data_IF_941835915088
#
_entry.id   IF_941835915088
#
_cell.length_a   1.000
_cell.length_b   1.000
_cell.length_c   1.000
_cell.angle_alpha   90.00
_cell.angle_beta   90.00
_cell.angle_gamma   90.00
#
_symmetry.space_group_name_H-M   'P 1'
#
loop_
_entity.id
_entity.type
_entity.pdbx_description
1 polymer ?
#
# COMPACT_ATOMS: atom_id res chain seq x y z
N UNK A 1 -44.71 5.98 19.12
CA UNK A 1 -43.63 6.79 19.07
C UNK A 1 -42.71 5.37 19.33
N UNK A 2 -42.44 4.71 20.27
CA UNK A 2 -41.23 3.58 20.50
C UNK A 2 -41.08 3.09 19.20
N UNK A 3 -42.13 2.37 18.77
CA UNK A 3 -41.94 1.87 17.21
C UNK A 3 -40.90 2.10 16.50
N UNK A 4 -41.55 3.58 15.96
CA UNK A 4 -40.31 4.57 14.98
C UNK A 4 -39.16 4.98 15.54
N UNK A 5 -38.72 5.16 16.68
CA UNK A 5 -37.41 5.25 17.31
C UNK A 5 -36.46 3.81 17.38
N UNK A 6 -37.54 2.69 17.07
CA UNK A 6 -36.51 1.40 17.42
C UNK A 6 -36.56 1.21 15.93
N UNK A 7 -37.31 1.35 15.38
CA UNK A 7 -37.01 1.31 13.52
C UNK A 7 -36.12 1.72 13.36
N UNK A 8 -35.74 3.17 13.36
CA UNK A 8 -34.80 4.06 13.34
C UNK A 8 -33.41 3.62 13.73
N UNK A 9 -33.26 3.33 15.06
CA UNK A 9 -32.03 2.92 15.64
C UNK A 9 -31.59 1.51 14.30
N UNK A 10 -32.47 0.30 14.29
CA UNK A 10 -31.93 -0.69 13.65
C UNK A 10 -31.56 -0.11 11.79
N UNK A 11 -32.37 0.55 11.37
CA UNK A 11 -31.56 0.93 10.18
C UNK A 11 -30.82 1.72 10.23
N UNK A 12 -30.13 2.73 11.46
CA UNK A 12 -29.21 3.33 11.45
C UNK A 12 -27.90 2.09 11.69
N UNK A 13 -28.08 1.10 12.72
CA UNK A 13 -27.30 -0.24 13.07
C UNK A 13 -27.01 -0.98 11.66
N UNK A 14 -27.92 -1.70 10.89
CA UNK A 14 -27.88 -1.49 9.67
C UNK A 14 -27.57 -1.32 8.34
N UNK A 15 -27.21 0.03 8.39
CA UNK A 15 -26.27 1.24 7.75
C UNK A 15 -24.88 1.15 7.98
N UNK A 16 -25.26 0.94 9.54
CA UNK A 16 -23.36 1.23 10.21
C UNK A 16 -22.79 -0.20 10.08
N UNK A 17 -23.65 -1.00 9.94
CA UNK A 17 -23.42 -2.41 9.64
C UNK A 17 -22.40 -2.29 8.20
N UNK A 18 -23.84 -2.50 7.33
CA UNK A 18 -23.81 -2.79 5.95
C UNK A 18 -22.10 -1.66 5.27
N UNK A 19 -22.05 -0.38 6.14
CA UNK A 19 -21.30 0.27 6.03
C UNK A 19 -20.17 -0.08 6.34
N UNK A 20 -19.70 -0.73 7.28
CA UNK A 20 -18.36 -0.80 7.73
C UNK A 20 -18.06 -2.48 7.51
N UNK A 21 -18.92 -3.50 7.18
CA UNK A 21 -18.40 -5.02 6.70
C UNK A 21 -17.41 -4.99 6.09
N UNK A 22 -17.07 -3.62 5.08
CA UNK A 22 -16.03 -4.14 3.56
C UNK A 22 -14.41 -3.98 4.33
N UNK A 23 -14.45 -3.53 5.38
CA UNK A 23 -13.56 -3.17 5.99
C UNK A 23 -12.48 -4.17 7.28
N UNK A 24 -13.49 -5.18 7.50
CA UNK A 24 -12.71 -6.28 8.52
C UNK A 24 -11.02 -6.68 8.49
N UNK A 25 -10.58 -6.60 9.22
CA UNK A 25 -8.70 -6.69 9.74
C UNK A 25 -8.57 -7.89 8.98
N UNK A 26 -7.20 -7.97 8.57
CA UNK A 26 -6.54 -8.65 7.02
C UNK A 26 -6.64 -10.18 7.72
N UNK A 27 -6.23 -10.60 8.96
CA UNK A 27 -6.34 -11.93 9.33
C UNK A 27 -7.82 -12.42 9.04
N UNK A 28 -9.03 -11.59 9.04
CA UNK A 28 -10.78 -12.16 8.82
C UNK A 28 -10.86 -12.28 7.16
N UNK A 29 -9.93 -11.39 6.38
CA UNK A 29 -10.10 -11.26 4.85
C UNK A 29 -8.96 -12.23 4.13
N UNK A 30 -8.03 -12.62 5.12
CA UNK A 30 -7.19 -13.94 4.69
C UNK A 30 -7.30 -14.78 5.36
N UNK A 31 -8.09 -15.30 6.18
CA UNK A 31 -8.27 -16.20 6.55
C UNK A 31 -9.78 -16.97 6.10
N UNK A 32 -10.73 -16.08 4.86
CA UNK A 32 -11.77 -16.53 4.29
C UNK A 32 -11.25 -16.65 2.45
N UNK A 33 -9.83 -16.29 2.28
CA UNK A 33 -9.47 -16.48 0.90
C UNK A 33 -8.93 -17.80 0.85
N UNK A 34 -9.50 -18.74 0.44
CA UNK A 34 -9.03 -20.28 0.30
C UNK A 34 -7.86 -20.13 -0.59
N UNK A 35 -7.31 -18.94 -1.96
CA UNK A 35 -5.81 -19.43 -2.56
C UNK A 35 -5.55 -18.50 -3.08
N UNK A 36 -5.03 -17.95 -1.74
CA UNK A 36 -3.47 -17.07 -2.29
C UNK A 36 -1.90 -17.54 -2.24
N UNK A 37 -1.38 -17.90 -3.24
CA UNK A 37 -0.35 -18.32 -3.74
C UNK A 37 0.92 -17.69 -3.54
N UNK A 38 2.17 -18.30 -3.59
CA UNK A 38 3.23 -17.49 -3.01
C UNK A 38 3.23 -18.67 -4.48
N UNK A 39 4.42 -17.87 -5.58
CA UNK A 39 4.95 -18.65 -6.90
C UNK A 39 6.16 -18.08 -6.66
N UNK A 40 7.47 -18.86 -6.97
CA UNK A 40 8.86 -18.29 -7.34
C UNK A 40 9.36 -18.32 -8.71
N UNK A 41 10.99 -17.76 -8.92
CA UNK A 41 11.15 -17.83 -10.28
C UNK A 41 11.43 -18.87 -11.03
N UNK A 42 11.41 -20.35 -10.11
CA UNK A 42 11.81 -21.59 -10.59
C UNK A 42 10.81 -22.20 -10.75
N UNK A 43 9.51 -21.58 -10.85
CA UNK A 43 8.46 -22.27 -10.82
C UNK A 43 7.57 -23.00 -9.93
N UNK A 44 8.57 -22.72 -8.58
CA UNK A 44 8.03 -23.39 -7.05
C UNK A 44 6.23 -22.60 -6.59
N UNK A 45 5.22 -23.38 -6.68
CA UNK A 45 4.32 -22.65 -5.84
C UNK A 45 3.61 -23.89 -4.79
N UNK A 46 3.65 -22.57 -4.00
CA UNK A 46 3.05 -22.77 -2.06
C UNK A 46 1.88 -21.78 -2.26
N UNK A 47 0.78 -22.65 -1.78
CA UNK A 47 0.31 -21.85 -0.46
C UNK A 47 0.68 -20.96 0.17
N UNK A 48 0.14 -19.15 0.81
CA UNK A 48 0.13 -18.63 1.40
C UNK A 48 0.09 -19.13 2.95
N UNK A 49 -0.64 -19.83 2.82
CA UNK A 49 -1.53 -20.73 4.01
C UNK A 49 -1.04 -21.87 4.82
N UNK A 50 -0.51 -21.83 5.82
CA UNK A 50 0.05 -23.32 5.77
C UNK A 50 -1.19 -23.41 7.51
N UNK A 51 -2.19 -24.54 7.35
CA UNK A 51 -2.78 -24.84 8.59
C UNK A 51 -4.04 -23.87 9.16
N UNK A 52 -4.58 -23.18 7.99
CA UNK A 52 -5.04 -22.20 7.70
C UNK A 52 -3.97 -21.02 8.80
N UNK A 53 -3.08 -21.17 9.15
CA UNK A 53 -2.44 -19.65 9.84
C UNK A 53 -1.45 -19.08 9.08
N UNK A 54 -1.19 -17.70 8.76
CA UNK A 54 -0.22 -16.97 8.32
C UNK A 54 0.69 -16.59 8.68
N UNK A 55 1.85 -17.12 8.38
CA UNK A 55 3.25 -16.50 9.16
C UNK A 55 3.57 -15.44 8.14
N UNK A 56 3.51 -14.26 8.95
CA UNK A 56 3.85 -12.84 8.50
C UNK A 56 5.32 -12.87 8.82
N UNK A 57 6.11 -12.37 7.68
CA UNK A 57 7.35 -12.61 7.24
C UNK A 57 7.81 -11.14 8.06
N UNK A 58 7.54 -10.51 7.86
CA UNK A 58 7.48 -8.74 8.54
C UNK A 58 7.46 -9.10 10.25
N UNK A 59 6.91 -9.67 10.78
CA UNK A 59 7.10 -9.71 12.15
C UNK A 59 8.53 -10.65 12.92
N UNK A 60 9.64 -11.05 11.74
CA UNK A 60 10.43 -11.91 12.21
C UNK A 60 12.15 -11.04 11.59
N UNK A 61 12.87 -11.10 12.40
CA UNK A 61 14.39 -10.25 12.16
C UNK A 61 14.57 -9.96 10.22
N UNK A 62 14.90 -9.30 10.14
CA UNK A 62 15.05 -8.75 8.31
C UNK A 62 16.14 -9.76 7.99
N UNK A 63 16.24 -10.44 6.88
CA UNK A 63 16.87 -11.23 6.59
C UNK A 63 17.78 -10.83 5.02
N UNK A 64 17.04 -10.03 4.62
CA UNK A 64 18.26 -8.68 3.33
C UNK A 64 17.83 -7.42 3.75
N UNK A 65 18.29 -6.60 3.11
CA UNK A 65 18.87 -5.25 3.65
C UNK A 65 17.23 -4.48 3.16
N UNK A 66 16.85 -5.21 1.68
CA UNK A 66 15.51 -3.82 0.72
C UNK A 66 14.21 -4.96 -0.01
N UNK A 67 13.43 -4.48 0.65
CA UNK A 67 12.10 -5.77 -0.24
C UNK A 67 11.67 -4.41 -1.10
N UNK A 68 11.24 -4.55 -2.53
CA UNK A 68 10.62 -3.99 -3.51
C UNK A 68 9.03 -4.95 -3.72
N UNK A 69 7.85 -3.93 -3.57
CA UNK A 69 6.30 -4.42 -3.07
C UNK A 69 6.10 -3.90 -4.27
N UNK A 70 5.65 -4.39 -4.89
CA UNK A 70 4.84 -4.55 -6.62
C UNK A 70 3.55 -4.71 -6.75
N UNK A 71 2.36 -3.84 -5.86
CA UNK A 71 1.26 -4.47 -6.31
C UNK A 71 0.94 -4.19 -7.96
N UNK A 72 0.15 -5.23 -8.36
CA UNK A 72 -0.26 -5.57 -10.02
C UNK A 72 -1.31 -6.01 -9.54
N UNK A 73 -2.06 -5.53 -10.88
CA UNK A 73 -3.87 -5.89 -11.81
C UNK A 73 -3.97 -5.90 -12.50
N UNK A 74 -4.37 -6.53 -13.60
CA UNK A 74 -3.51 -6.60 -15.41
C UNK A 74 -2.92 -5.54 -15.90
N UNK A 75 -1.67 -5.99 -15.64
CA UNK A 75 -0.87 -4.78 -15.71
C UNK A 75 0.74 -5.77 -16.99
N UNK A 76 0.28 -6.66 -17.65
CA UNK A 76 1.24 -7.06 -18.72
C UNK A 76 1.74 -6.53 -19.18
N UNK A 77 1.21 -5.25 -19.81
CA UNK A 77 2.07 -4.77 -20.68
C UNK A 77 2.88 -3.80 -20.32
N UNK A 78 3.38 -3.71 -19.14
CA UNK A 78 3.89 -2.44 -18.19
C UNK A 78 4.62 -2.72 -17.47
N UNK A 79 4.62 -4.32 -16.60
CA UNK A 79 5.13 -4.41 -15.46
C UNK A 79 6.54 -4.83 -15.93
N UNK A 80 7.13 -5.67 -17.00
CA UNK A 80 8.11 -6.02 -17.51
C UNK A 80 9.08 -4.84 -17.51
N UNK A 81 8.73 -3.73 -18.38
CA UNK A 81 9.48 -2.65 -18.31
C UNK A 81 10.20 -1.77 -16.86
N UNK A 82 8.76 -1.91 -16.37
CA UNK A 82 8.90 -1.11 -14.89
C UNK A 82 10.36 -2.23 -14.38
N UNK A 83 9.47 -3.42 -13.76
CA UNK A 83 10.66 -4.37 -13.24
C UNK A 83 12.07 -4.47 -13.75
N UNK A 84 12.37 -4.40 -15.32
CA UNK A 84 13.59 -4.46 -15.34
C UNK A 84 14.15 -2.80 -15.04
N UNK A 85 14.03 -2.16 -15.52
CA UNK A 85 14.65 -0.46 -14.83
C UNK A 85 14.81 -0.54 -13.32
N UNK A 86 13.79 -1.52 -12.68
CA UNK A 86 14.01 -1.39 -11.08
C UNK A 86 14.90 -2.26 -10.65
N UNK A 87 14.78 -3.32 -11.60
CA UNK A 87 16.41 -4.26 -11.26
C UNK A 87 17.56 -4.14 -11.42
N UNK A 88 17.62 -3.46 -12.61
CA UNK A 88 18.94 -2.93 -13.12
C UNK A 88 19.31 -1.73 -12.16
N UNK A 89 18.77 -1.26 -11.38
CA UNK A 89 19.14 0.09 -10.19
C UNK A 89 19.66 -0.67 -9.41
N UNK A 90 18.37 -1.79 -8.99
CA UNK A 90 18.74 -2.57 -7.69
C UNK A 90 20.20 -3.58 -7.78
N UNK A 91 20.81 -4.37 -8.81
CA UNK A 91 21.85 -4.69 -9.54
C UNK A 91 23.01 -4.12 -8.96
N UNK A 92 22.72 -2.71 -8.99
CA UNK A 92 24.10 -1.99 -9.29
C UNK A 92 24.44 -1.36 -7.81
N UNK A 93 23.14 -2.04 -6.50
CA UNK A 93 23.32 -1.30 -5.23
C UNK A 93 24.24 -2.29 -4.57
N UNK A 94 25.33 -2.03 -3.94
CA UNK A 94 26.01 -2.63 -2.55
C UNK A 94 25.26 -3.41 -2.11
N UNK A 95 23.96 -4.26 -1.66
CA UNK A 95 23.21 -5.00 -0.84
C UNK A 95 22.12 -5.76 -1.23
N UNK A 96 21.87 -6.73 -0.56
CA UNK A 96 20.96 -7.81 -1.24
C UNK A 96 19.72 -7.16 -0.99
N UNK A 97 18.51 -8.34 -2.03
CA UNK A 97 17.44 -7.23 -2.07
C UNK A 97 16.35 -8.64 -2.71
N UNK A 98 15.01 -8.18 -2.45
CA UNK A 98 14.00 -9.27 -3.31
C UNK A 98 13.06 -8.35 -3.67
N UNK A 99 12.14 -9.12 -4.78
CA UNK A 99 11.11 -8.16 -5.12
C UNK A 99 9.90 -9.28 -4.85
N UNK A 100 9.19 -8.37 -4.44
CA UNK A 100 7.76 -9.10 -4.48
C UNK A 100 7.00 -8.43 -5.28
N UNK A 101 6.27 -9.06 -6.19
CA UNK A 101 5.01 -8.27 -7.39
C UNK A 101 3.79 -9.27 -6.50
N UNK A 102 2.85 -8.67 -6.30
CA UNK A 102 1.65 -8.70 -5.82
C UNK A 102 0.49 -9.00 -6.95
N UNK A 103 0.42 -9.96 -7.45
CA UNK A 103 -0.86 -9.80 -8.13
C UNK A 103 -2.18 -10.19 -7.78
N UNK A 104 -3.45 -8.96 -7.74
CA UNK A 104 -4.54 -8.66 -6.96
C UNK A 104 -5.65 -9.32 -8.13
N UNK A 105 -5.38 -10.64 -8.72
CA UNK A 105 -6.44 -11.48 -9.12
C UNK A 105 -6.34 -10.96 -10.54
N UNK A 106 -5.35 -10.53 -11.48
CA UNK A 106 -5.21 -10.39 -12.98
C UNK A 106 -5.99 -11.69 -13.57
N UNK A 107 -6.43 -11.45 -14.68
CA UNK A 107 -7.26 -12.01 -15.52
C UNK A 107 -5.79 -12.16 -16.80
N UNK A 108 -5.44 -11.23 -17.03
CA UNK A 108 -4.32 -11.19 -17.93
C UNK A 108 -2.83 -12.41 -17.48
N UNK A 109 -2.23 -11.76 -18.55
CA UNK A 109 -0.72 -12.73 -18.29
C UNK A 109 0.08 -12.03 -17.18
N UNK A 110 -0.19 -10.78 -16.32
CA UNK A 110 0.46 -9.89 -15.05
C UNK A 110 1.52 -11.07 -14.89
N UNK A 111 1.21 -12.39 -13.94
CA UNK A 111 2.01 -13.28 -13.85
C UNK A 111 3.07 -14.40 -13.80
N UNK A 112 2.82 -14.21 -15.26
CA UNK A 112 3.54 -15.27 -16.42
C UNK A 112 4.62 -13.86 -16.41
N UNK A 113 4.26 -12.27 -16.67
CA UNK A 113 5.86 -11.92 -17.76
C UNK A 113 6.03 -11.01 -16.37
N UNK A 114 6.12 -11.17 -15.37
CA UNK A 114 6.56 -11.12 -13.67
C UNK A 114 7.78 -12.16 -13.72
N UNK A 115 7.07 -12.94 -13.84
CA UNK A 115 8.50 -14.36 -13.01
C UNK A 115 8.73 -14.26 -14.40
N UNK A 116 8.77 -14.69 -16.01
CA UNK A 116 9.61 -14.29 -17.03
C UNK A 116 11.21 -13.49 -16.73
N UNK A 117 10.14 -12.16 -16.65
CA UNK A 117 11.28 -10.82 -16.70
C UNK A 117 12.27 -11.48 -15.28
N UNK A 118 11.77 -11.77 -14.19
CA UNK A 118 13.21 -12.12 -12.87
C UNK A 118 13.72 -13.37 -13.47
N UNK A 119 13.37 -13.93 -13.96
CA UNK A 119 14.26 -14.95 -14.76
C UNK A 119 15.37 -14.43 -15.20
N UNK A 120 14.63 -13.74 -16.68
CA UNK A 120 15.37 -12.89 -17.51
C UNK A 120 16.85 -12.15 -16.95
N UNK A 121 15.99 -11.86 -15.87
CA UNK A 121 17.79 -10.76 -15.09
C UNK A 121 17.94 -11.06 -13.75
N UNK A 122 18.15 -12.45 -13.99
CA UNK A 122 18.47 -13.11 -12.45
C UNK A 122 18.21 -12.73 -11.33
N UNK A 123 17.11 -12.44 -11.20
CA UNK A 123 16.55 -11.68 -10.03
C UNK A 123 15.79 -12.75 -9.03
N UNK A 124 15.72 -12.65 -7.78
CA UNK A 124 14.79 -13.61 -6.98
C UNK A 124 13.60 -12.76 -6.77
N UNK A 125 12.83 -12.71 -7.63
CA UNK A 125 11.69 -12.18 -8.07
C UNK A 125 10.76 -13.54 -7.47
N UNK A 126 9.34 -12.73 -6.30
CA UNK A 126 8.31 -13.48 -6.45
C UNK A 126 7.24 -13.29 -6.72
N UNK A 127 5.78 -13.87 -6.74
CA UNK A 127 4.63 -13.67 -7.22
C UNK A 127 3.49 -13.42 -5.68
N UNK A 128 2.98 -13.23 -5.63
CA UNK A 128 1.96 -13.60 -4.63
C UNK A 128 0.60 -13.64 -5.34
N UNK A 129 0.26 -14.26 -5.80
CA UNK A 129 -1.39 -14.85 -6.78
C UNK A 129 -2.58 -14.79 -5.83
N UNK A 130 -3.41 -13.57 -5.95
CA UNK A 130 -4.51 -13.45 -5.26
C UNK A 130 -5.74 -14.15 -6.10
N UNK A 131 -6.38 -14.75 -5.69
CA UNK A 131 -7.47 -15.48 -6.72
C UNK A 131 -8.96 -14.24 -6.98
N UNK A 132 -8.64 -13.58 -6.12
CA UNK A 132 -9.77 -12.51 -6.59
C UNK A 132 -9.11 -10.99 -6.07
N UNK A 133 -9.56 -10.25 -7.23
CA UNK A 133 -9.19 -8.16 -6.58
C UNK A 133 -9.63 -8.14 -5.70
N UNK A 134 -8.92 -7.54 -4.65
CA UNK A 134 -9.27 -7.25 -3.36
C UNK A 134 -9.30 -6.10 -3.50
N UNK A 135 -8.04 -4.84 -4.47
CA UNK A 135 -7.70 -3.49 -4.26
C UNK A 135 -6.31 -3.82 -4.17
N UNK A 136 -5.66 -2.06 -4.35
CA UNK A 136 -4.57 -2.06 -4.23
C UNK A 136 -4.11 -1.88 -3.03
N UNK A 137 -5.01 -1.07 -1.86
CA UNK A 137 -4.44 -1.66 -0.48
C UNK A 137 -4.03 -2.54 0.33
N UNK A 138 -4.83 -3.63 -0.22
CA UNK A 138 -5.11 -5.27 0.18
C UNK A 138 -3.68 -5.36 -0.53
N UNK A 139 -3.09 -5.62 -1.87
CA UNK A 139 -2.05 -6.11 -2.33
C UNK A 139 -0.91 -5.40 -1.77
N UNK A 140 -0.79 -4.04 -1.71
CA UNK A 140 0.39 -3.50 -0.94
C UNK A 140 0.51 -4.02 0.63
N UNK A 141 -0.47 -4.14 0.90
CA UNK A 141 -0.72 -5.03 2.72
C UNK A 141 0.00 -5.84 2.35
N UNK A 142 -0.56 -7.23 1.81
CA UNK A 142 -0.49 -8.16 1.49
C UNK A 142 1.46 -8.51 1.18
N UNK A 143 2.24 -7.60 0.26
CA UNK A 143 3.25 -7.53 0.01
C UNK A 143 4.04 -6.74 0.95
N UNK A 144 3.91 -6.28 1.89
CA UNK A 144 4.41 -5.19 3.22
C UNK A 144 4.76 -6.26 3.70
N UNK A 145 3.54 -7.53 4.43
CA UNK A 145 3.54 -8.10 5.76
C UNK A 145 4.47 -9.66 5.34
N UNK A 146 4.34 -9.69 4.19
CA UNK A 146 5.42 -10.92 3.94
C UNK A 146 7.00 -10.48 2.87
N UNK A 147 7.00 -9.10 3.47
CA UNK A 147 8.46 -8.59 3.32
C UNK A 147 9.96 -9.09 4.33
N UNK A 148 10.91 -9.55 4.11
CA UNK A 148 12.09 -9.81 4.58
C UNK A 148 13.45 -8.80 5.19
N UNK A 149 13.03 -8.21 3.61
CA UNK A 149 13.79 -6.21 3.92
C UNK A 149 14.31 -5.69 5.48
N UNK A 150 14.98 -5.36 5.92
CA UNK A 150 15.03 -3.97 6.71
C UNK A 150 14.33 -2.56 5.88
N UNK A 151 14.47 -2.43 5.04
CA UNK A 151 13.76 -0.93 4.32
C UNK A 151 12.78 -1.98 3.44
N UNK A 152 11.59 -1.18 3.37
CA UNK A 152 10.35 -1.14 2.14
C UNK A 152 9.81 -0.65 1.40
N UNK A 153 10.07 -0.90 0.11
CA UNK A 153 9.84 -0.02 -1.27
C UNK A 153 8.16 -0.38 -1.56
N UNK A 154 7.18 0.55 -1.74
CA UNK A 154 6.50 0.19 -1.98
C UNK A 154 6.20 1.25 -3.61
N UNK A 155 6.11 0.53 -4.62
CA UNK A 155 6.34 1.22 -6.35
C UNK A 155 5.06 0.67 -7.15
N UNK A 156 4.07 1.47 -7.57
CA UNK A 156 3.54 1.37 -8.75
C UNK A 156 3.96 0.56 -10.05
N UNK A 157 3.12 -0.47 -10.40
CA UNK A 157 3.23 -1.59 -11.66
C UNK A 157 4.02 -0.99 -13.17
N UNK A 158 3.36 0.60 -13.21
CA UNK A 158 2.59 1.40 -14.08
C UNK A 158 4.38 1.40 -14.84
N UNK A 159 5.22 1.95 -13.79
CA UNK A 159 6.75 2.40 -14.37
C UNK A 159 6.57 4.15 -14.15
N UNK A 160 5.08 4.69 -13.61
CA UNK A 160 5.14 5.89 -13.50
C UNK A 160 6.13 6.66 -13.12
N UNK A 161 6.62 6.25 -11.76
CA UNK A 161 7.68 6.77 -11.03
C UNK A 161 8.73 6.20 -11.49
N UNK A 162 10.04 6.56 -11.57
CA UNK A 162 11.68 6.72 -11.92
C UNK A 162 12.43 6.34 -10.48
N UNK A 163 12.49 5.18 -10.56
CA UNK A 163 13.90 4.56 -9.55
C UNK A 163 15.04 4.72 -8.94
N UNK A 164 15.41 6.23 -10.01
CA UNK A 164 16.68 7.00 -10.12
C UNK A 164 15.82 8.26 -8.81
N UNK A 165 14.81 7.82 -8.39
CA UNK A 165 14.45 9.17 -6.91
C UNK A 165 14.63 8.47 -5.81
N UNK A 166 15.02 7.36 -5.77
CA UNK A 166 15.22 5.93 -4.38
C UNK A 166 15.88 6.59 -3.57
N UNK A 167 17.49 7.22 -4.83
CA UNK A 167 18.36 7.62 -3.45
C UNK A 167 18.06 8.88 -2.15
N UNK A 168 17.48 9.88 -2.84
CA UNK A 168 16.90 10.98 -2.23
C UNK A 168 15.71 10.57 -0.77
N UNK A 169 15.32 9.56 -1.33
CA UNK A 169 14.03 8.76 -0.74
C UNK A 169 14.96 7.89 1.07
N UNK A 170 16.06 7.37 0.64
CA UNK A 170 16.88 6.26 1.54
C UNK A 170 17.35 7.45 2.54
N UNK A 171 18.02 8.90 2.11
CA UNK A 171 18.55 9.45 2.64
C UNK A 171 17.78 10.31 3.74
N UNK A 172 16.72 10.85 3.09
CA UNK A 172 15.42 10.90 4.03
C UNK A 172 14.70 10.44 4.96
N UNK A 173 14.80 9.06 4.63
CA UNK A 173 14.08 7.72 5.35
C UNK A 173 15.28 8.06 6.81
N UNK A 174 16.69 7.57 6.76
CA UNK A 174 17.54 7.91 7.52
C UNK A 174 17.65 8.85 8.06
N UNK A 175 17.34 10.00 7.86
CA UNK A 175 17.15 11.58 8.53
C UNK A 175 16.01 11.55 9.35
N UNK A 176 15.45 11.33 8.75
CA UNK A 176 14.07 11.05 10.07
C UNK A 176 13.67 10.55 10.82
N UNK A 177 14.38 8.65 10.68
CA UNK A 177 14.02 7.76 11.68
C UNK A 177 14.37 7.84 12.90
N UNK A 178 13.28 7.73 13.67
CA UNK A 178 13.51 7.54 15.35
C UNK A 178 12.99 6.52 15.60
N UNK A 179 13.76 5.53 16.91
CA UNK A 179 13.09 4.97 17.38
C UNK A 179 12.81 3.33 16.35
N UNK A 180 13.41 3.49 15.28
CA UNK A 180 13.74 2.60 14.05
C UNK A 180 12.26 2.48 13.27
N UNK A 181 11.41 3.70 13.25
CA UNK A 181 10.34 4.10 12.99
C UNK A 181 10.54 5.37 11.64
N UNK A 182 10.35 4.89 10.73
CA UNK A 182 10.21 6.13 9.31
C UNK A 182 9.49 6.20 8.26
N UNK A 183 8.60 7.09 7.83
CA UNK A 183 8.07 6.58 6.28
C UNK A 183 8.42 8.13 5.40
N UNK A 184 9.17 7.58 4.16
CA UNK A 184 8.93 8.83 3.01
C UNK A 184 7.92 8.06 1.98
N UNK A 185 7.20 9.69 2.00
CA UNK A 185 6.38 9.37 0.96
C UNK A 185 7.09 10.44 -0.51
N UNK A 186 7.13 10.00 -1.73
CA UNK A 186 6.94 10.34 -2.93
C UNK A 186 6.13 11.59 -3.23
N UNK A 187 6.73 12.46 -4.12
CA UNK A 187 5.75 13.74 -4.10
C UNK A 187 5.63 14.18 -5.61
N UNK A 188 4.77 14.31 -6.56
CA UNK A 188 4.45 14.52 -7.86
C UNK A 188 4.59 16.20 -8.31
N UNK A 189 4.71 16.59 -7.31
CA UNK A 189 4.05 18.38 -7.36
C UNK A 189 5.00 18.88 -7.28
N UNK A 190 6.04 18.81 -6.81
CA UNK A 190 7.99 19.59 -6.94
C UNK A 190 8.39 19.37 -8.37
N UNK A 191 7.73 18.30 -9.42
CA UNK A 191 7.97 18.43 -10.51
C UNK A 191 7.46 19.62 -11.50
N UNK A 192 7.63 21.30 -11.01
CA UNK A 192 6.91 21.83 -12.22
C UNK A 192 7.60 22.14 -13.46
N UNK A 193 8.71 22.59 -13.34
CA UNK A 193 9.89 22.47 -13.97
C UNK A 193 9.68 21.74 -15.07
N UNK A 194 9.48 20.78 -15.75
CA UNK A 194 9.72 19.57 -16.63
C UNK A 194 8.59 18.47 -17.01
N UNK A 195 7.26 18.82 -16.48
CA UNK A 195 6.17 17.79 -16.91
C UNK A 195 5.32 18.25 -18.06
N UNK A 196 5.26 17.77 -19.36
CA UNK A 196 4.35 18.51 -20.26
C UNK A 196 2.77 18.28 -19.45
N UNK A 197 2.45 18.77 -18.93
CA UNK A 197 1.25 18.19 -18.23
C UNK A 197 0.06 18.64 -18.83
N UNK A 198 -0.51 17.70 -20.10
CA UNK A 198 -1.74 18.12 -20.90
C UNK A 198 -2.85 17.39 -19.84
N UNK A 199 -3.21 17.64 -18.41
CA UNK A 199 -4.10 17.36 -17.51
C UNK A 199 -5.36 18.63 -18.01
N UNK A 200 -6.45 18.38 -17.95
CA UNK A 200 -7.75 19.14 -18.07
C UNK A 200 -7.80 20.10 -16.64
N UNK A 201 -7.53 21.28 -17.01
CA UNK A 201 -7.70 21.81 -15.64
C UNK A 201 -8.90 21.52 -14.22
N UNK A 202 -10.34 20.86 -15.03
CA UNK A 202 -11.04 20.42 -14.31
C UNK A 202 -10.40 19.56 -13.55
N UNK A 203 -9.68 17.95 -13.44
CA UNK A 203 -8.94 17.36 -12.72
C UNK A 203 -8.24 17.86 -11.78
N UNK A 204 -7.56 18.89 -12.33
CA UNK A 204 -6.32 19.57 -11.29
C UNK A 204 -7.13 20.25 -10.38
N UNK A 205 -8.24 21.02 -10.59
CA UNK A 205 -8.89 21.66 -9.47
C UNK A 205 -9.41 20.65 -8.24
N UNK A 206 -10.39 19.58 -9.12
CA UNK A 206 -10.75 18.39 -7.84
C UNK A 206 -9.95 18.06 -7.21
N UNK A 207 -8.38 17.42 -7.44
CA UNK A 207 -7.33 17.01 -7.30
C UNK A 207 -7.15 18.03 -6.00
N UNK A 208 -6.73 19.31 -6.05
CA UNK A 208 -6.58 20.08 -5.14
C UNK A 208 -7.06 19.90 -3.76
N UNK A 209 -8.86 20.09 -4.65
CA UNK A 209 -9.73 20.11 -3.06
C UNK A 209 -10.07 18.94 -2.62
N UNK A 210 -9.05 17.91 -2.72
CA UNK A 210 -9.34 16.98 -2.38
C UNK A 210 -8.38 16.49 -1.70
N UNK A 211 -7.14 17.35 -1.97
CA UNK A 211 -5.82 17.19 -1.04
C UNK A 211 -5.97 18.10 0.03
N UNK A 212 -6.36 18.98 0.00
CA UNK A 212 -6.85 20.03 1.24
C UNK A 212 -8.06 19.59 1.99
N UNK A 213 -9.15 18.96 1.70
CA UNK A 213 -9.64 18.16 2.89
C UNK A 213 -8.98 17.34 3.44
N UNK A 214 -8.43 16.43 3.10
CA UNK A 214 -7.68 15.36 2.98
C UNK A 214 -6.71 15.92 3.99
N UNK A 215 -5.86 17.15 4.43
CA UNK A 215 -5.17 17.91 5.12
C UNK A 215 -5.28 18.20 6.57
N UNK A 216 -7.12 18.85 6.42
CA UNK A 216 -7.56 18.98 7.58
C UNK A 216 -8.08 17.80 8.17
N UNK A 217 -8.71 16.68 7.46
CA UNK A 217 -9.41 15.56 8.20
C UNK A 217 -7.66 14.65 8.93
N UNK A 218 -6.92 14.62 8.20
CA UNK A 218 -5.68 14.23 8.67
C UNK A 218 -4.66 14.65 9.20
N UNK A 219 -4.89 16.23 9.65
CA UNK A 219 -3.90 16.98 10.22
C UNK A 219 -2.23 16.63 9.72
N UNK A 220 -2.23 16.29 8.09
CA UNK A 220 -1.12 16.21 7.67
C UNK A 220 -0.64 17.49 6.40
N UNK A 221 0.63 17.75 6.85
CA UNK A 221 1.61 18.94 5.92
C UNK A 221 1.69 18.18 4.28
N UNK A 222 1.61 16.87 4.27
CA UNK A 222 1.98 16.35 3.04
C UNK A 222 1.24 16.96 1.78
N UNK A 223 1.74 16.87 0.68
CA UNK A 223 0.96 17.89 -0.45
C UNK A 223 0.77 16.76 -1.29
N UNK A 224 1.14 15.78 -1.42
CA UNK A 224 0.70 14.32 -2.20
C UNK A 224 0.96 13.31 -1.56
N UNK A 225 -0.09 12.67 -0.97
CA UNK A 225 -0.58 11.58 -0.17
C UNK A 225 -0.99 10.59 -0.79
N UNK A 226 -0.95 10.27 -2.06
CA UNK A 226 -1.28 8.97 -3.21
C UNK A 226 -0.64 9.40 -4.07
N UNK A 227 0.81 8.99 -4.05
CA UNK A 227 2.17 8.93 -4.96
C UNK A 227 2.37 7.43 -4.28
N UNK A 228 2.23 6.58 -5.70
CA UNK A 228 2.35 5.16 -5.18
C UNK A 228 4.12 4.81 -5.32
N UNK A 229 4.86 5.40 -4.73
CA UNK A 229 6.28 5.45 -4.10
C UNK A 229 6.23 5.94 -2.95
N UNK A 230 6.38 4.71 -1.93
CA UNK A 230 6.47 4.79 -0.41
C UNK A 230 7.63 3.96 0.22
N UNK A 231 8.20 4.35 0.67
CA UNK A 231 9.39 4.13 1.52
C UNK A 231 8.97 3.65 2.79
N UNK A 232 9.36 2.73 3.54
CA UNK A 232 9.39 2.43 5.26
C UNK A 232 10.16 1.87 5.49
N UNK A 233 10.49 1.98 6.82
CA UNK A 233 11.32 1.43 7.60
C UNK A 233 10.37 0.46 7.70
N UNK A 234 11.28 -1.06 8.11
CA UNK A 234 10.61 -2.38 8.36
C UNK A 234 9.59 -2.46 9.99
N UNK A 235 9.98 -1.73 10.79
CA UNK A 235 9.13 -1.61 12.31
C UNK A 235 7.86 -1.09 11.63
N UNK A 236 8.45 0.58 10.94
CA UNK A 236 7.19 1.13 10.53
C UNK A 236 5.95 0.69 10.08
N UNK A 237 6.84 -0.42 8.79
CA UNK A 237 5.51 -0.89 7.94
C UNK A 237 5.05 -2.03 8.45
N UNK A 238 5.43 -3.07 9.66
CA UNK A 238 5.20 -3.61 10.48
C UNK A 238 3.97 -2.80 11.33
N UNK A 239 3.85 -2.23 11.48
CA UNK A 239 3.16 -1.44 12.87
C UNK A 239 1.66 -1.24 12.06
N UNK A 240 2.07 -0.21 10.45
CA UNK A 240 0.77 0.43 10.20
C UNK A 240 0.33 -0.62 9.08
N UNK A 241 1.16 -1.79 8.74
CA UNK A 241 0.41 -3.00 8.14
C UNK A 241 -0.90 -3.60 8.22
N UNK A 242 -0.11 -3.98 9.78
CA UNK A 242 -0.96 -5.08 10.69
C UNK A 242 -2.15 -4.38 11.04
N UNK A 243 -2.38 -2.90 11.49
CA UNK A 243 -3.42 -2.36 11.51
C UNK A 243 -4.47 -1.57 10.58
N UNK A 244 -3.91 -1.37 9.10
CA UNK A 244 -4.63 -1.07 8.23
C UNK A 244 -5.91 -1.87 7.97
N UNK A 245 -6.73 -0.99 7.52
CA UNK A 245 -8.37 -1.52 7.18
C UNK A 245 -8.72 -1.50 5.80
N UNK A 246 -8.12 -0.64 5.24
CA UNK A 246 -8.48 -0.27 3.77
C UNK A 246 -7.71 -1.01 2.83
N UNK A 247 -8.67 -1.10 2.09
CA UNK A 247 -8.06 -2.37 0.97
C UNK A 247 -8.11 -1.78 -0.49
N UNK A 248 -8.21 -0.40 -0.70
CA UNK A 248 -8.48 -0.13 -1.98
C UNK A 248 -7.67 1.43 -2.02
N UNK A 249 -8.34 2.28 -3.21
CA UNK A 249 -7.59 3.81 -3.60
C UNK A 249 -7.30 4.43 -2.22
N UNK A 250 -7.68 4.39 -1.23
CA UNK A 250 -8.09 5.44 0.32
C UNK A 250 -6.79 4.88 1.12
N UNK A 251 -6.30 3.63 0.99
CA UNK A 251 -5.33 2.70 2.14
C UNK A 251 -4.28 4.13 2.49
N UNK A 252 -3.59 4.53 1.65
CA UNK A 252 -2.58 5.62 1.54
C UNK A 252 -2.97 6.93 2.69
N UNK A 253 -4.14 7.22 2.78
CA UNK A 253 -4.34 8.01 3.99
C UNK A 253 -5.09 7.76 4.85
N UNK A 254 -5.28 6.50 5.02
CA UNK A 254 -5.66 5.13 6.44
C UNK A 254 -3.59 5.38 6.94
N UNK A 255 -3.16 5.27 6.14
CA UNK A 255 -1.42 5.19 6.38
C UNK A 255 -0.67 6.41 7.50
N UNK A 256 -1.29 7.38 6.50
CA UNK A 256 -1.21 8.84 7.31
C UNK A 256 -1.61 9.29 8.29
N UNK A 257 -3.07 8.79 8.70
CA UNK A 257 -3.95 9.19 9.85
C UNK A 257 -2.82 8.19 10.47
N UNK A 258 -2.43 7.08 10.21
CA UNK A 258 -1.62 6.27 11.73
C UNK A 258 -0.03 6.14 12.19
N UNK A 259 0.27 7.09 10.78
CA UNK A 259 1.63 7.59 11.62
C UNK A 259 1.40 8.84 12.20
N UNK A 260 0.26 9.75 11.84
CA UNK A 260 -0.20 10.71 13.17
C UNK A 260 -0.32 10.50 14.37
N UNK A 261 -1.23 9.59 14.02
CA UNK A 261 -1.65 8.87 15.19
C UNK A 261 -0.55 8.14 16.04
N UNK A 262 0.49 7.20 15.61
CA UNK A 262 1.22 6.65 16.27
C UNK A 262 2.87 7.62 16.53
N UNK A 263 2.40 8.89 16.02
CA UNK A 263 3.83 9.62 16.00
C UNK A 263 4.72 9.11 15.24
N UNK A 264 4.92 8.02 14.09
CA UNK A 264 5.51 7.82 13.12
C UNK A 264 6.10 8.92 12.56
N UNK A 265 7.54 8.81 12.57
CA UNK A 265 7.75 10.37 11.57
C UNK A 265 7.87 9.78 9.99
N UNK A 266 6.93 10.95 8.95
CA UNK A 266 6.92 10.88 7.91
C UNK A 266 7.20 12.32 6.91
N UNK A 267 8.16 12.22 5.88
CA UNK A 267 8.56 12.91 5.45
C UNK A 267 8.17 13.44 3.91
N UNK A 268 7.96 14.02 2.93
CA UNK A 268 7.90 14.00 1.60
C UNK A 268 8.91 14.69 0.85
N UNK A 269 8.96 13.45 -0.49
CA UNK A 269 10.19 13.43 -0.98
C UNK A 269 9.81 13.87 -2.79
N UNK A 270 10.66 15.05 -2.94
CA UNK A 270 9.86 15.35 -4.79
C UNK A 270 10.65 13.87 -5.73
N UNK A 271 9.52 13.27 -6.61
CA UNK A 271 10.00 12.36 -7.24
C UNK A 271 9.80 12.27 -8.61
N UNK A 272 10.28 12.03 -9.55
CA UNK A 272 10.34 11.76 -10.77
C UNK A 272 9.32 11.18 -11.49
N UNK A 273 8.39 11.69 -11.66
CA UNK A 273 6.77 11.29 -12.17
C UNK A 273 6.45 11.31 -13.35
N UNK A 274 6.03 10.61 -14.45
CA UNK A 274 5.70 10.49 -15.89
C UNK A 274 4.32 10.13 -15.92
N UNK A 275 3.14 10.50 -16.38
CA UNK A 275 1.80 10.26 -16.70
C UNK A 275 2.08 9.06 -17.52
N UNK A 276 1.63 7.76 -16.97
CA UNK A 276 1.15 6.48 -17.86
C UNK A 276 0.30 6.28 -18.09
N UNK A 277 -0.46 6.25 -19.85
CA UNK A 277 -1.55 5.96 -19.97
C UNK A 277 -2.27 4.77 -19.35
N UNK A 278 -3.93 4.25 -19.34
CA UNK A 278 -4.19 3.35 -19.15
C UNK A 278 -4.42 3.31 -17.48
N UNK A 279 -4.90 4.56 -16.75
CA UNK A 279 -5.49 4.26 -15.55
C UNK A 279 -6.69 3.95 -15.36
N UNK A 280 -6.64 2.85 -14.28
CA UNK A 280 -7.31 2.33 -13.81
C UNK A 280 -8.34 2.62 -12.68
N UNK A 281 -7.92 4.17 -12.35
CA UNK A 281 -9.19 5.13 -11.86
C UNK A 281 -10.64 5.37 -12.33
N UNK A 282 -11.62 4.96 -12.32
CA UNK A 282 -12.44 5.78 -12.40
C UNK A 282 -13.16 6.79 -11.35
N UNK A 283 -12.96 8.06 -12.42
CA UNK A 283 -12.79 9.68 -11.53
C UNK A 283 -14.09 9.36 -11.05
N UNK A 284 -15.29 9.67 -11.15
CA UNK A 284 -16.70 9.66 -10.07
C UNK A 284 -16.91 8.48 -8.95
N UNK A 285 -16.80 7.19 -9.42
CA UNK A 285 -17.15 6.55 -9.10
C UNK A 285 -16.11 6.35 -7.15
N UNK A 286 -14.78 6.32 -7.94
CA UNK A 286 -13.64 6.26 -6.79
C UNK A 286 -13.49 7.39 -6.01
N UNK A 287 -14.15 9.07 -6.53
CA UNK A 287 -13.85 9.98 -5.59
C UNK A 287 -15.05 9.72 -4.39
N UNK A 288 -16.24 9.43 -4.99
CA UNK A 288 -17.26 9.18 -4.12
C UNK A 288 -16.81 7.92 -2.94
N UNK A 289 -16.35 7.30 -3.30
CA UNK A 289 -16.05 5.64 -2.64
C UNK A 289 -14.87 6.15 -1.43
N UNK A 290 -13.56 7.11 -2.25
CA UNK A 290 -12.76 7.36 -1.48
C UNK A 290 -13.37 8.90 -0.14
N UNK A 291 -14.03 9.91 -0.65
CA UNK A 291 -14.88 10.32 0.64
C UNK A 291 -15.60 9.96 1.41
N UNK A 292 -16.24 8.63 1.38
CA UNK A 292 -17.16 7.70 1.80
C UNK A 292 -15.61 7.13 3.17
N UNK A 293 -14.74 5.92 2.07
CA UNK A 293 -13.80 5.02 3.42
C UNK A 293 -12.72 6.55 4.02
N UNK A 294 -12.44 7.86 3.92
CA UNK A 294 -11.93 8.75 4.16
C UNK A 294 -12.26 9.10 5.99
N UNK A 295 -14.11 9.42 5.24
CA UNK A 295 -15.25 9.43 6.43
C UNK A 295 -14.95 8.45 8.06
N UNK A 296 -14.82 7.59 7.35
CA UNK A 296 -15.23 6.28 8.01
C UNK A 296 -13.72 6.15 8.59
N UNK A 297 -12.70 6.16 8.18
CA UNK A 297 -11.56 6.70 8.78
C UNK A 297 -11.25 7.36 10.70
N UNK A 298 -11.67 8.08 9.85
CA UNK A 298 -11.46 9.28 11.26
C UNK A 298 -12.72 8.76 12.18
N UNK A 299 -14.33 8.56 11.65
CA UNK A 299 -15.04 7.98 12.83
C UNK A 299 -14.94 6.90 13.22
N UNK A 300 -14.16 5.82 13.00
CA UNK A 300 -14.47 4.28 13.37
C UNK A 300 -12.87 4.28 14.30
N UNK A 301 -11.86 5.03 14.14
CA UNK A 301 -10.66 5.20 15.28
C UNK A 301 -11.08 6.19 16.66
N UNK A 302 -11.94 7.20 16.05
CA UNK A 302 -12.41 8.22 16.86
C UNK A 302 -13.42 6.95 18.00
N UNK A 303 -14.09 6.41 17.63
CA UNK A 303 -15.01 5.73 18.32
C UNK A 303 -14.50 4.07 18.87
N UNK A 304 -13.16 4.39 18.59
CA UNK A 304 -12.32 3.12 19.18
C UNK A 304 -12.68 1.78 18.76
N UNK A 305 -13.73 1.42 17.51
CA UNK A 305 -13.77 0.48 16.74
C UNK A 305 -12.78 -0.33 16.30
N UNK A 306 -11.95 0.79 15.29
CA UNK A 306 -10.48 0.25 14.93
C UNK A 306 -9.58 0.90 15.93
N UNK A 307 -8.93 -0.22 16.55
CA UNK A 307 -7.73 -0.02 17.44
C UNK A 307 -6.20 0.45 16.56
N UNK A 308 -5.41 1.04 17.26
CA UNK A 308 -4.48 1.40 17.24
C UNK A 308 -3.10 0.49 17.55
N UNK A 309 -3.59 -0.56 18.17
CA UNK A 309 -2.62 -1.48 18.88
C UNK A 309 -3.41 -2.89 18.07
N UNK A 310 -2.99 -4.61 17.63
CA UNK A 310 -3.33 -5.32 17.43
C UNK A 310 -2.85 -6.40 18.73
N UNK A 311 -4.21 -5.94 20.11
CA UNK A 311 -3.62 -7.16 21.28
C UNK A 311 -3.51 -8.29 20.73
N UNK A 312 -3.75 -9.12 19.51
CA UNK A 312 -3.38 -10.32 18.93
C UNK A 312 -2.21 -11.03 19.00
N UNK A 313 -1.19 -9.79 18.80
CA UNK A 313 -0.23 -10.18 18.67
C UNK A 313 0.84 -10.35 19.43
N UNK A 314 1.29 -10.83 20.54
CA UNK A 314 2.47 -10.62 21.61
C UNK A 314 3.59 -9.93 21.26
N UNK A 315 3.97 -8.69 21.93
CA UNK A 315 5.17 -8.02 21.39
C UNK A 315 5.04 -6.41 20.99
N UNK A 316 3.77 -6.53 20.44
CA UNK A 316 3.40 -5.06 19.92
C UNK A 316 3.53 -4.56 21.56
N UNK A 317 3.10 -4.52 22.73
CA UNK A 317 2.52 -4.14 23.75
C UNK A 317 3.59 -3.30 24.52
N UNK A 318 3.21 -1.76 24.40
CA UNK A 318 3.29 -0.65 25.05
C UNK A 318 5.23 -0.45 25.34
N UNK A 319 5.96 -0.29 24.75
CA UNK A 319 6.79 0.75 25.50
C UNK A 319 6.32 2.21 25.37
N UNK A 320 5.94 2.81 26.60
CA UNK A 320 5.21 4.01 26.58
C UNK A 320 6.48 4.73 25.75
#
# INVERSE_FOLDING_TARGET
MLYWICTIIALLILFFYWFTIPYRSLRSHISHKPNIRLIETNGQSQSLFQNDEVTLKISQPATLAFSLIVPAYNEEKRISQMLQSYIIYLNSRKFNYEVIVVDDGSTDKTTEVALRTGKEMNCNLKVIKCEENGGKGLAVKIGMLNSVGEKCLFADADGATKIESFPEMENELENITRKGLGVVVGSRNHNKLNVTRQRSKFRDMISKTCTFGMKILFHTELKDTQCGFKLFTRLAAQRLFMIQHLERWAFDLELIFLCSKMHIPISEVPVHWTEIPGSKFNVLKDLITMARDVSLVRILYMITVWKLTDTMIPGLGAQN
#
